data_IF_679702707906
#
_entry.id   IF_679702707906
#
_cell.length_a   1.000
_cell.length_b   1.000
_cell.length_c   1.000
_cell.angle_alpha   90.00
_cell.angle_beta   90.00
_cell.angle_gamma   90.00
#
_symmetry.space_group_name_H-M   'P 1'
#
loop_
_entity.id
_entity.type
_entity.pdbx_description
1 polymer ?
#
# COMPACT_ATOMS: atom_id res chain seq x y z
N UNK A 1 -38.66 -33.77 17.86
CA UNK A 1 -37.15 -33.41 18.74
C UNK A 1 -36.18 -34.11 18.16
N UNK A 2 -34.72 -34.12 17.53
CA UNK A 2 -33.97 -33.18 16.95
C UNK A 2 -33.05 -33.33 16.48
N UNK A 3 -32.50 -33.18 15.14
CA UNK A 3 -31.73 -32.80 13.90
C UNK A 3 -30.93 -34.09 13.51
N UNK A 4 -31.71 -34.40 11.98
CA UNK A 4 -30.88 -34.82 10.71
C UNK A 4 -29.71 -34.16 10.48
N UNK A 5 -28.23 -34.35 10.56
CA UNK A 5 -27.33 -33.75 10.10
C UNK A 5 -27.27 -33.29 8.90
N UNK A 6 -27.03 -32.33 8.52
CA UNK A 6 -27.05 -31.74 7.21
C UNK A 6 -25.61 -30.91 7.24
N UNK A 7 -24.33 -31.51 7.67
CA UNK A 7 -23.55 -30.64 7.07
C UNK A 7 -22.74 -30.99 5.35
N UNK A 8 -23.56 -30.23 4.00
CA UNK A 8 -23.66 -30.05 2.95
C UNK A 8 -22.27 -29.57 2.66
N UNK A 9 -21.67 -30.49 1.97
CA UNK A 9 -20.03 -30.57 1.12
C UNK A 9 -19.92 -28.89 1.24
N UNK A 10 -19.27 -28.47 1.77
CA UNK A 10 -18.21 -27.01 1.60
C UNK A 10 -17.02 -28.11 1.13
N UNK A 11 -17.16 -27.35 -0.52
CA UNK A 11 -15.96 -27.10 -1.46
C UNK A 11 -14.76 -26.52 -1.44
N UNK A 12 -14.04 -26.66 -0.64
CA UNK A 12 -12.45 -25.86 -0.36
C UNK A 12 -12.00 -25.80 -1.98
N UNK A 13 -12.62 -24.85 -2.46
CA UNK A 13 -11.68 -24.54 -3.69
C UNK A 13 -10.31 -23.59 -3.31
N UNK A 14 -9.26 -23.87 -3.99
CA UNK A 14 -8.45 -23.70 -3.73
C UNK A 14 -8.17 -22.21 -4.81
N UNK A 15 -7.81 -21.44 -3.67
CA UNK A 15 -7.38 -19.76 -4.46
C UNK A 15 -6.84 -19.96 -5.24
N UNK A 16 -7.17 -19.65 -6.78
CA UNK A 16 -6.09 -19.23 -7.81
C UNK A 16 -5.89 -17.73 -7.66
N UNK A 17 -5.44 -17.36 -7.23
CA UNK A 17 -4.13 -15.95 -6.52
C UNK A 17 -3.20 -16.46 -7.67
N UNK A 18 -3.90 -15.81 -9.25
CA UNK A 18 -2.66 -15.15 -10.30
C UNK A 18 -1.37 -14.31 -9.78
N UNK A 19 -0.86 -14.99 -9.36
CA UNK A 19 1.19 -14.04 -8.85
C UNK A 19 1.07 -13.02 -9.61
N UNK A 20 0.53 -13.25 -10.84
CA UNK A 20 0.35 -11.65 -11.20
C UNK A 20 0.30 -10.29 -10.70
N UNK A 21 -0.78 -10.76 -9.70
CA UNK A 21 -1.34 -9.46 -9.09
C UNK A 21 -1.14 -8.98 -7.75
N UNK A 22 -0.12 -9.84 -7.13
CA UNK A 22 0.36 -9.35 -5.87
C UNK A 22 1.57 -8.73 -5.65
N UNK A 23 1.46 -7.80 -6.80
CA UNK A 23 2.55 -6.96 -7.48
C UNK A 23 2.99 -5.34 -7.18
N UNK A 24 3.60 -5.02 -5.89
CA UNK A 24 3.70 -3.78 -5.72
C UNK A 24 3.34 -3.47 -4.01
N UNK A 25 3.45 -3.83 -3.18
CA UNK A 25 3.15 -3.37 -2.10
C UNK A 25 4.31 -2.53 -1.85
N UNK A 26 4.24 -0.90 -1.24
CA UNK A 26 4.85 -0.08 -1.60
C UNK A 26 4.70 0.82 -0.28
N UNK A 27 6.21 0.68 0.63
CA UNK A 27 6.46 0.76 2.23
C UNK A 27 7.19 2.39 2.13
N UNK A 28 6.88 3.09 2.83
CA UNK A 28 6.88 4.15 3.50
C UNK A 28 8.58 3.46 3.51
N UNK A 29 9.66 4.25 2.68
CA UNK A 29 11.04 3.62 2.93
C UNK A 29 11.86 4.72 3.69
N UNK A 30 12.65 3.76 4.54
CA UNK A 30 13.46 5.03 5.60
C UNK A 30 14.93 4.62 4.64
N UNK A 31 15.37 5.52 4.00
CA UNK A 31 16.73 5.50 3.58
C UNK A 31 17.90 5.32 4.16
N UNK A 32 17.76 5.98 5.49
CA UNK A 32 19.09 6.23 6.11
C UNK A 32 18.28 6.78 7.71
N UNK A 33 18.84 6.47 8.69
CA UNK A 33 18.43 6.71 10.40
C UNK A 33 20.05 7.08 10.49
N UNK A 34 20.22 8.17 11.14
CA UNK A 34 20.83 8.44 11.81
C UNK A 34 20.62 9.09 13.31
N UNK A 35 20.63 8.10 14.36
CA UNK A 35 19.84 8.49 15.76
C UNK A 35 20.15 9.83 16.67
N UNK A 36 22.25 10.10 16.80
CA UNK A 36 22.51 10.86 17.34
C UNK A 36 22.41 12.17 16.39
N UNK A 37 22.35 12.43 14.89
CA UNK A 37 22.11 13.60 14.40
C UNK A 37 20.55 14.19 14.21
N UNK A 38 20.02 13.27 15.03
CA UNK A 38 18.16 13.01 14.23
C UNK A 38 17.90 12.75 13.23
N UNK A 39 18.65 12.39 12.33
CA UNK A 39 18.18 12.59 11.40
C UNK A 39 17.27 11.10 10.48
N UNK A 40 16.78 11.20 9.69
CA UNK A 40 15.59 10.67 9.09
C UNK A 40 15.46 11.01 7.79
N UNK A 41 16.05 9.88 6.53
CA UNK A 41 15.83 10.01 4.88
C UNK A 41 14.78 8.71 4.72
N UNK A 42 13.68 9.67 3.89
CA UNK A 42 12.69 9.05 3.86
C UNK A 42 12.03 9.06 1.97
N UNK A 43 11.81 8.12 1.82
CA UNK A 43 11.20 8.03 0.39
C UNK A 43 9.68 8.15 0.65
N UNK A 44 8.58 8.61 0.16
CA UNK A 44 7.43 8.26 0.11
C UNK A 44 6.83 7.53 -0.95
N UNK A 45 6.20 6.43 -0.80
CA UNK A 45 6.00 5.42 -1.85
C UNK A 45 4.13 5.88 -1.91
N UNK A 46 3.49 5.99 -0.84
CA UNK A 46 2.02 5.62 -0.67
C UNK A 46 1.16 7.04 -0.14
N UNK A 47 0.03 7.04 -0.35
CA UNK A 47 -0.41 7.87 0.34
C UNK A 47 -0.84 8.40 2.15
N UNK A 48 -0.72 6.86 2.25
CA UNK A 48 -0.65 7.03 4.16
C UNK A 48 0.63 7.52 4.94
N UNK A 49 1.80 6.92 4.19
CA UNK A 49 3.19 7.45 4.48
C UNK A 49 3.07 8.92 4.54
N UNK A 50 2.53 9.57 3.63
CA UNK A 50 2.25 11.49 3.74
C UNK A 50 1.69 11.80 5.76
N UNK A 51 0.79 10.79 5.58
CA UNK A 51 -0.09 10.94 6.65
C UNK A 51 0.35 10.75 7.95
N UNK A 52 1.30 9.36 8.07
CA UNK A 52 2.42 9.62 8.82
C UNK A 52 3.31 10.56 9.06
N UNK A 53 4.06 10.67 7.84
CA UNK A 53 5.19 11.95 7.81
C UNK A 53 4.08 13.67 8.23
N UNK A 54 2.76 13.37 8.20
CA UNK A 54 2.42 14.83 9.05
C UNK A 54 2.30 14.60 10.29
N UNK A 55 2.33 13.15 11.08
CA UNK A 55 2.27 13.03 12.74
C UNK A 55 3.57 13.10 12.84
N UNK A 56 4.42 12.38 12.23
CA UNK A 56 5.94 12.78 12.37
C UNK A 56 7.29 14.08 12.39
N UNK A 57 6.24 14.75 11.58
CA UNK A 57 7.06 15.97 11.30
C UNK A 57 6.22 17.31 12.44
N UNK A 58 7.18 18.11 12.97
CA UNK A 58 6.85 18.78 13.91
C UNK A 58 7.12 20.69 13.49
N UNK A 59 6.88 21.59 13.98
CA UNK A 59 7.57 22.97 14.38
C UNK A 59 8.64 22.93 14.84
N UNK A 60 9.59 23.45 14.52
CA UNK A 60 10.94 23.87 15.26
C UNK A 60 11.90 22.36 14.12
N UNK A 61 11.28 21.20 13.45
CA UNK A 61 12.13 20.67 12.69
C UNK A 61 12.84 20.81 11.56
N UNK A 62 13.90 20.98 11.00
CA UNK A 62 14.33 20.49 9.47
C UNK A 62 13.88 19.79 8.71
N UNK A 63 13.25 20.17 7.50
CA UNK A 63 12.97 19.22 6.24
C UNK A 63 13.65 19.66 5.15
N UNK A 64 14.54 18.87 4.30
CA UNK A 64 15.37 19.15 3.37
C UNK A 64 14.68 18.00 2.65
N UNK A 65 14.01 18.73 0.67
CA UNK A 65 14.04 18.23 -0.02
C UNK A 65 14.50 19.10 -1.71
N UNK A 66 14.10 18.35 -2.52
CA UNK A 66 13.82 19.16 -3.94
C UNK A 66 12.53 19.85 -3.96
N UNK A 67 12.32 20.77 -4.45
CA UNK A 67 11.66 21.58 -4.83
C UNK A 67 12.01 22.65 -5.49
N UNK A 68 10.08 22.93 -6.49
CA UNK A 68 10.83 24.22 -7.74
C UNK A 68 10.58 25.80 -7.28
N UNK A 69 11.30 26.20 -7.20
CA UNK A 69 10.98 28.08 -7.05
C UNK A 69 11.12 28.49 -7.96
N UNK A 70 10.18 29.78 -8.48
CA UNK A 70 10.05 30.62 -9.97
C UNK A 70 11.54 31.73 -8.73
N UNK A 71 12.18 32.09 -9.76
CA UNK A 71 13.11 33.15 -9.62
C UNK A 71 13.11 34.21 -10.46
N UNK A 72 12.90 35.12 -10.05
CA UNK A 72 12.71 36.88 -10.94
C UNK A 72 14.24 37.03 -11.42
N UNK A 73 13.87 37.21 -12.85
CA UNK A 73 15.44 37.53 -13.25
C UNK A 73 15.62 39.04 -12.66
N UNK A 74 17.05 39.28 -12.73
CA UNK A 74 17.78 40.50 -12.29
C UNK A 74 17.59 41.57 -13.01
N UNK A 75 17.58 42.82 -12.11
CA UNK A 75 16.60 44.09 -12.43
C UNK A 75 17.20 45.14 -14.00
N UNK A 76 17.76 44.37 -14.77
CA UNK A 76 18.34 44.76 -15.64
C UNK A 76 17.69 45.03 -16.71
N UNK A 77 16.27 43.80 -17.54
CA UNK A 77 15.48 43.28 -18.28
C UNK A 77 14.10 44.54 -18.15
N UNK A 78 14.14 45.31 -18.84
CA UNK A 78 13.34 46.05 -19.66
C UNK A 78 12.02 45.33 -19.79
N UNK A 79 12.14 43.87 -20.24
CA UNK A 79 10.75 43.32 -20.31
C UNK A 79 10.50 42.38 -19.09
N UNK A 80 9.37 42.15 -18.41
CA UNK A 80 9.50 41.33 -17.74
C UNK A 80 8.84 40.15 -17.86
N UNK A 81 10.31 39.07 -18.21
CA UNK A 81 9.71 37.88 -18.53
C UNK A 81 9.63 36.76 -17.57
N UNK A 82 8.60 37.30 -16.59
CA UNK A 82 7.87 36.36 -15.46
C UNK A 82 8.78 35.95 -14.68
N UNK A 83 10.01 35.65 -14.77
CA UNK A 83 10.64 34.76 -13.97
C UNK A 83 10.95 33.09 -14.40
N UNK A 84 11.93 32.30 -13.91
CA UNK A 84 12.12 31.20 -14.29
C UNK A 84 11.77 30.13 -13.44
N UNK A 85 11.33 28.78 -13.97
CA UNK A 85 10.95 28.02 -12.91
C UNK A 85 12.48 27.13 -12.63
N UNK A 86 12.41 26.84 -11.48
CA UNK A 86 14.16 26.39 -11.35
C UNK A 86 14.18 25.22 -10.34
N UNK A 87 14.65 23.95 -10.20
CA UNK A 87 14.39 22.84 -9.32
C UNK A 87 15.63 23.05 -8.39
N UNK A 88 15.61 23.27 -7.29
CA UNK A 88 16.52 23.30 -6.01
C UNK A 88 16.41 22.56 -5.05
N UNK A 89 17.36 22.33 -4.18
CA UNK A 89 17.55 21.47 -3.24
C UNK A 89 17.45 22.24 -1.92
N UNK A 90 16.44 22.37 -0.48
CA UNK A 90 16.01 23.55 -0.01
C UNK A 90 15.90 23.05 1.35
N UNK A 91 16.62 23.03 2.12
CA UNK A 91 16.46 23.03 4.13
C UNK A 91 15.40 24.08 4.22
N UNK A 92 13.95 23.73 5.13
CA UNK A 92 13.05 24.74 5.66
C UNK A 92 13.08 23.92 7.37
N UNK A 93 12.84 24.75 8.24
CA UNK A 93 12.64 25.51 9.34
C UNK A 93 11.06 25.43 9.43
N UNK A 94 10.64 24.17 9.78
CA UNK A 94 9.27 24.01 9.84
C UNK A 94 8.69 25.13 10.81
N UNK A 95 7.84 25.58 10.56
CA UNK A 95 6.72 26.87 11.10
C UNK A 95 5.24 25.66 11.75
N UNK A 96 4.58 25.18 10.39
CA UNK A 96 3.90 24.08 10.07
C UNK A 96 3.77 22.96 9.24
N UNK A 97 2.92 21.96 9.27
CA UNK A 97 2.39 20.67 8.42
C UNK A 97 1.42 20.71 8.18
N UNK A 98 0.32 20.75 7.04
CA UNK A 98 -1.15 20.40 6.63
C UNK A 98 -1.22 18.88 6.06
N UNK A 99 -1.25 17.89 6.15
CA UNK A 99 -1.67 16.98 5.14
C UNK A 99 -3.41 17.18 4.34
N UNK A 100 -3.36 17.82 2.75
CA UNK A 100 -4.24 17.32 2.51
C UNK A 100 -4.14 16.38 1.59
N UNK A 101 -5.34 15.35 2.13
CA UNK A 101 -4.99 13.98 1.27
C UNK A 101 -5.92 14.06 -0.07
N UNK A 102 -7.09 15.13 -0.05
CA UNK A 102 -7.82 15.22 -1.58
C UNK A 102 -6.99 15.60 -2.53
N UNK A 103 -6.07 15.85 -2.83
CA UNK A 103 -4.77 16.39 -3.22
C UNK A 103 -3.30 15.47 -3.37
N UNK A 104 -3.61 14.51 -2.32
CA UNK A 104 -2.52 13.36 -2.22
C UNK A 104 -0.98 13.99 -1.79
N UNK A 105 -1.11 14.87 -1.15
CA UNK A 105 0.18 16.20 -1.00
C UNK A 105 0.01 16.40 0.65
N UNK A 106 1.31 16.70 1.22
CA UNK A 106 1.55 17.07 3.10
C UNK A 106 2.52 18.38 2.21
N UNK A 107 1.77 19.49 2.94
CA UNK A 107 2.62 20.56 2.76
C UNK A 107 3.50 21.14 3.82
N UNK A 108 4.71 21.67 3.96
CA UNK A 108 5.14 21.74 4.95
C UNK A 108 5.79 23.10 4.87
N UNK A 109 5.10 24.06 5.74
CA UNK A 109 5.30 25.52 5.71
C UNK A 109 6.37 25.96 6.60
N UNK A 110 7.36 27.08 6.12
CA UNK A 110 8.21 27.43 7.06
C UNK A 110 9.60 28.26 6.58
N UNK A 111 10.47 28.27 7.41
CA UNK A 111 11.46 29.30 6.87
C UNK A 111 12.53 28.63 6.04
N UNK A 112 13.54 29.10 5.09
CA UNK A 112 14.77 28.71 4.66
C UNK A 112 15.84 28.83 5.40
N UNK A 113 16.63 27.49 5.76
CA UNK A 113 17.76 28.00 6.31
C UNK A 113 18.83 27.54 6.00
N UNK A 114 19.01 26.60 4.38
CA UNK A 114 19.68 26.13 4.03
C UNK A 114 19.42 26.32 2.00
N UNK A 115 20.23 26.44 1.44
CA UNK A 115 19.43 26.62 -0.28
C UNK A 115 21.00 27.16 -0.61
N UNK A 116 20.84 26.90 -2.14
CA UNK A 116 22.11 27.52 -3.08
C UNK A 116 22.24 29.23 -2.80
N UNK A 117 22.98 29.99 -2.22
CA UNK A 117 22.74 31.02 -1.52
C UNK A 117 23.16 32.02 -2.50
N UNK A 118 22.84 32.22 -4.20
CA UNK A 118 23.28 33.31 -5.24
C UNK A 118 21.41 33.28 -5.67
N UNK A 119 20.82 31.75 -5.55
CA UNK A 119 19.57 32.01 -5.92
C UNK A 119 18.55 31.72 -4.78
N UNK A 120 18.77 31.82 -3.99
CA UNK A 120 17.49 31.66 -2.74
C UNK A 120 18.05 32.82 -1.51
N UNK A 121 16.63 33.61 -0.78
CA UNK A 121 17.07 34.22 -0.21
C UNK A 121 16.86 33.42 1.21
N UNK A 122 17.78 33.43 1.93
CA UNK A 122 17.64 32.31 3.34
C UNK A 122 16.83 33.88 4.24
N UNK A 123 15.83 32.72 5.00
CA UNK A 123 15.09 33.28 6.20
C UNK A 123 14.07 33.82 5.15
N UNK A 124 13.68 33.54 4.01
CA UNK A 124 12.52 33.68 3.22
C UNK A 124 11.55 32.14 3.73
N UNK A 125 10.35 32.66 3.23
CA UNK A 125 9.53 31.88 3.66
C UNK A 125 9.28 30.88 2.75
N UNK A 126 9.08 29.63 2.30
CA UNK A 126 8.40 28.77 1.68
C UNK A 126 7.84 27.54 2.34
N UNK A 127 6.88 26.83 1.11
CA UNK A 127 5.84 25.89 1.13
C UNK A 127 6.51 24.28 0.57
N UNK A 128 7.10 23.70 1.26
CA UNK A 128 7.32 22.23 0.64
C UNK A 128 5.96 21.92 0.07
N UNK A 129 6.04 21.08 -0.94
CA UNK A 129 4.83 19.99 -1.52
C UNK A 129 5.40 18.58 -1.30
N UNK A 130 5.10 17.92 -0.38
CA UNK A 130 5.82 16.79 -0.71
C UNK A 130 4.35 15.56 -1.14
N UNK A 131 4.77 15.03 -2.38
CA UNK A 131 4.24 14.49 -2.98
C UNK A 131 4.98 12.81 -3.02
N UNK A 132 3.65 11.42 -3.54
CA UNK A 132 4.33 10.24 -3.72
C UNK A 132 5.41 10.21 -4.71
N UNK A 133 6.36 9.24 -4.42
CA UNK A 133 8.25 9.13 -5.21
C UNK A 133 8.71 10.33 -4.63
N UNK A 134 8.15 11.12 -3.84
CA UNK A 134 9.13 11.98 -3.16
C UNK A 134 10.08 11.54 -2.33
N UNK A 135 11.57 12.03 -2.20
CA UNK A 135 12.60 11.64 -0.97
C UNK A 135 12.89 12.94 -0.47
N UNK A 136 12.45 12.84 1.06
CA UNK A 136 12.65 14.18 1.75
C UNK A 136 13.95 13.45 3.16
N UNK A 137 14.59 14.24 3.38
CA UNK A 137 15.25 14.00 4.47
C UNK A 137 14.51 14.61 6.21
N UNK A 138 14.36 14.55 7.08
CA UNK A 138 13.67 15.22 8.53
C UNK A 138 14.88 15.30 9.32
N UNK A 139 15.09 16.45 10.05
CA UNK A 139 16.27 16.46 10.90
C UNK A 139 15.56 16.64 12.44
N UNK A 140 15.49 15.88 13.28
CA UNK A 140 14.99 16.16 14.40
C UNK A 140 16.14 16.65 15.72
N UNK A 141 15.48 17.69 16.37
CA UNK A 141 16.29 18.12 17.58
C UNK A 141 16.77 16.76 18.48
N UNK A 142 15.85 15.92 18.43
CA UNK A 142 15.95 15.02 19.00
C UNK A 142 15.21 13.65 18.82
N UNK A 143 15.36 12.31 18.30
CA UNK A 143 14.57 11.08 17.67
C UNK A 143 13.78 10.44 19.04
N UNK A 144 12.33 10.75 19.75
CA UNK A 144 12.32 10.34 20.48
C UNK A 144 11.40 8.91 19.88
N UNK A 145 10.95 7.93 20.95
CA UNK A 145 10.62 6.57 21.12
C UNK A 145 9.63 6.73 20.61
N UNK A 146 8.28 7.57 20.59
CA UNK A 146 7.35 7.43 20.35
C UNK A 146 7.53 8.20 18.60
N UNK A 147 8.49 8.75 17.94
CA UNK A 147 8.33 9.46 16.65
C UNK A 147 8.70 8.15 16.18
N UNK A 148 10.17 7.40 16.69
CA UNK A 148 10.26 5.92 16.34
C UNK A 148 9.46 4.80 15.92
N UNK A 149 8.44 4.68 17.06
CA UNK A 149 7.32 4.02 16.80
C UNK A 149 6.22 4.28 15.63
N UNK A 150 6.10 5.41 15.64
CA UNK A 150 4.99 5.95 14.44
C UNK A 150 5.76 5.67 13.05
N UNK A 151 6.95 6.11 12.70
CA UNK A 151 7.40 5.40 11.48
C UNK A 151 7.68 3.67 11.62
N UNK A 152 7.73 3.26 12.45
CA UNK A 152 7.48 1.45 12.53
C UNK A 152 6.16 1.30 12.38
N UNK A 153 5.38 2.06 12.31
CA UNK A 153 3.66 2.05 12.10
C UNK A 153 3.70 2.33 10.71
N UNK A 154 4.19 3.20 10.11
CA UNK A 154 4.19 3.19 8.48
C UNK A 154 4.46 2.22 7.71
N UNK A 155 5.62 2.10 8.49
CA UNK A 155 6.70 0.71 7.56
C UNK A 155 5.38 -0.44 7.83
N UNK A 156 5.04 -1.05 8.80
CA UNK A 156 3.80 -2.05 8.99
C UNK A 156 2.86 -1.81 8.45
N UNK A 157 2.34 -0.55 8.09
CA UNK A 157 0.75 0.01 7.66
C UNK A 157 0.48 -0.45 6.24
N UNK A 158 1.90 -0.52 5.18
CA UNK A 158 2.39 -0.48 4.13
C UNK A 158 1.70 -2.21 3.73
N UNK A 159 2.92 -2.70 4.10
CA UNK A 159 2.48 -4.33 4.47
C UNK A 159 1.39 -4.85 4.39
N UNK A 160 0.28 -4.31 4.76
CA UNK A 160 -1.07 -5.06 5.42
C UNK A 160 -1.70 -5.31 4.22
N UNK A 161 -2.81 -6.18 3.51
CA UNK A 161 -3.65 -6.44 2.31
C UNK A 161 -4.62 -5.42 2.27
N UNK A 162 -4.57 -4.96 1.60
CA UNK A 162 -5.89 -4.07 0.74
C UNK A 162 -6.73 -4.51 0.18
N UNK A 163 -7.36 -4.31 0.76
CA UNK A 163 -9.20 -5.02 0.40
C UNK A 163 -10.08 -3.67 0.52
N UNK A 164 -10.90 -4.17 -0.95
CA UNK A 164 -11.58 -3.01 -1.34
C UNK A 164 -13.31 -3.50 -1.43
N UNK A 165 -14.35 -2.34 -0.54
CA UNK A 165 -15.34 -2.94 -0.62
C UNK A 165 -16.28 -2.16 -1.19
N UNK A 166 -17.18 -2.85 -1.66
CA UNK A 166 -18.18 -2.67 -2.44
C UNK A 166 -19.63 -2.89 -2.39
N UNK A 167 -20.34 -1.64 -2.18
CA UNK A 167 -21.67 -1.76 -1.62
C UNK A 167 -22.56 -1.82 -3.13
N UNK A 168 -23.71 -2.48 -2.73
CA UNK A 168 -24.28 -2.53 -4.42
C UNK A 168 -25.68 -2.44 -3.89
N UNK A 169 -26.15 -1.55 -4.53
CA UNK A 169 -28.02 -1.40 -4.40
C UNK A 169 -28.36 -0.85 -5.97
N UNK A 170 -29.69 -0.97 -5.95
CA UNK A 170 -30.52 -0.97 -7.32
C UNK A 170 -30.24 -0.07 -8.51
N UNK A 171 -29.16 -0.21 -8.99
CA UNK A 171 -28.88 1.16 -9.90
C UNK A 171 -27.74 2.00 -8.97
N UNK A 172 -27.09 1.70 -7.83
CA UNK A 172 -26.05 2.39 -7.38
C UNK A 172 -25.04 1.58 -6.92
N UNK A 173 -23.72 1.84 -6.95
CA UNK A 173 -22.63 1.16 -6.41
C UNK A 173 -21.82 2.22 -5.67
N UNK A 174 -21.12 1.66 -4.84
CA UNK A 174 -20.14 2.77 -4.22
C UNK A 174 -19.08 1.25 -3.43
N UNK A 175 -17.57 2.13 -4.39
CA UNK A 175 -16.40 1.45 -4.09
C UNK A 175 -16.14 2.50 -2.60
N UNK A 176 -15.29 1.62 -1.80
CA UNK A 176 -14.63 2.23 -0.97
C UNK A 176 -13.23 1.66 -0.62
N UNK A 177 -12.08 2.38 -1.19
CA UNK A 177 -10.60 2.19 -0.72
C UNK A 177 -10.52 2.38 0.52
N UNK A 178 -10.15 1.14 1.58
CA UNK A 178 -9.67 1.73 3.16
C UNK A 178 -7.94 2.65 2.95
N UNK A 179 -7.71 3.36 3.38
CA UNK A 179 -6.32 3.65 3.37
C UNK A 179 -6.05 3.59 5.25
N UNK A 180 -5.42 4.12 5.79
CA UNK A 180 -5.25 4.40 7.17
C UNK A 180 -5.57 5.41 7.64
N UNK A 181 -5.53 6.41 6.71
CA UNK A 181 -5.89 8.25 6.90
C UNK A 181 -7.44 8.22 6.58
N UNK A 182 -7.95 7.51 5.94
CA UNK A 182 -9.34 8.25 4.92
C UNK A 182 -9.56 6.55 4.34
N UNK A 183 -10.91 6.75 3.88
CA UNK A 183 -11.72 6.12 3.07
C UNK A 183 -11.38 7.05 1.64
N UNK A 184 -11.24 6.22 0.21
CA UNK A 184 -11.38 7.52 -0.36
C UNK A 184 -12.95 6.09 -1.04
N UNK A 185 -13.77 7.09 -1.38
CA UNK A 185 -14.76 6.84 -2.14
C UNK A 185 -15.16 7.20 -3.42
N UNK A 186 -16.03 5.96 -4.53
CA UNK A 186 -16.28 6.04 -5.71
C UNK A 186 -17.13 5.44 -6.24
N UNK A 187 -18.26 6.46 -6.53
CA UNK A 187 -19.58 6.07 -6.80
C UNK A 187 -20.15 6.06 -8.09
N UNK A 188 -21.02 5.37 -8.17
CA UNK A 188 -21.21 4.81 -9.66
C UNK A 188 -23.07 4.78 -9.72
N UNK A 189 -23.48 5.67 -10.34
CA UNK A 189 -24.88 5.53 -10.95
C UNK A 189 -25.43 5.34 -12.10
N UNK A 190 -26.47 4.62 -12.23
CA UNK A 190 -27.50 4.08 -13.39
C UNK A 190 -28.96 4.35 -13.54
N UNK A 191 -29.92 5.38 -14.43
CA UNK A 191 -30.58 5.29 -13.83
C UNK A 191 -31.15 3.91 -14.85
N UNK A 192 -32.08 3.09 -14.33
CA UNK A 192 -32.70 2.10 -14.95
C UNK A 192 -33.41 2.13 -15.95
N UNK A 193 -34.46 3.17 -15.58
CA UNK A 193 -35.79 2.69 -16.18
C UNK A 193 -36.88 2.80 -15.40
N UNK A 194 -38.49 3.35 -15.49
CA UNK A 194 -39.34 2.80 -14.64
C UNK A 194 -39.56 1.43 -14.77
N UNK A 195 -40.37 0.69 -13.69
CA UNK A 195 -40.57 -0.86 -13.47
C UNK A 195 -41.24 -1.41 -14.69
N UNK A 196 -42.67 -0.44 -15.54
CA UNK A 196 -43.15 -1.13 -16.45
C UNK A 196 -42.40 -1.43 -17.70
N UNK A 197 -40.90 -1.04 -17.81
CA UNK A 197 -39.83 -1.20 -18.89
C UNK A 197 -39.17 -2.59 -18.73
N UNK A 198 -39.53 -3.83 -18.65
CA UNK A 198 -38.77 -4.56 -18.28
C UNK A 198 -37.56 -5.20 -18.98
N UNK A 199 -37.42 -5.24 -20.45
CA UNK A 199 -35.82 -5.62 -21.24
C UNK A 199 -35.75 -4.28 -20.97
N UNK A 200 -35.92 -2.88 -21.29
CA UNK A 200 -34.90 -1.29 -21.01
C UNK A 200 -34.32 -1.82 -19.90
N UNK A 201 -35.14 -2.19 -18.59
CA UNK A 201 -34.20 -2.27 -17.44
C UNK A 201 -33.47 -3.11 -17.14
N UNK A 202 -33.83 -4.38 -17.59
CA UNK A 202 -32.62 -5.72 -17.84
C UNK A 202 -31.35 -5.14 -18.26
N UNK A 203 -31.55 -4.46 -19.70
CA UNK A 203 -30.46 -4.21 -20.17
C UNK A 203 -29.54 -3.02 -19.84
N UNK A 204 -30.38 -2.11 -19.70
CA UNK A 204 -29.58 -1.15 -18.75
C UNK A 204 -28.65 -1.64 -17.05
N UNK A 205 -29.64 -2.40 -16.81
CA UNK A 205 -28.77 -3.26 -15.59
C UNK A 205 -27.52 -3.96 -15.66
N UNK A 206 -27.39 -4.94 -16.89
CA UNK A 206 -26.64 -5.24 -17.19
C UNK A 206 -25.84 -4.43 -17.89
N UNK A 207 -25.25 -3.71 -18.45
CA UNK A 207 -24.88 -2.23 -18.53
C UNK A 207 -24.18 -1.47 -17.89
N UNK A 208 -24.44 -1.41 -16.66
CA UNK A 208 -24.41 -0.72 -15.35
C UNK A 208 -23.72 -1.95 -14.68
N UNK A 209 -23.53 -2.79 -14.84
CA UNK A 209 -22.87 -3.77 -14.29
C UNK A 209 -20.99 -4.36 -15.11
N UNK A 210 -21.54 -4.01 -16.04
CA UNK A 210 -19.94 -4.09 -17.02
C UNK A 210 -19.56 -2.73 -16.59
N UNK A 211 -20.11 -1.79 -16.23
CA UNK A 211 -19.39 -0.05 -15.98
C UNK A 211 -18.73 -0.62 -14.48
N UNK A 212 -18.99 -1.26 -13.55
CA UNK A 212 -19.20 -1.45 -12.02
C UNK A 212 -17.14 -2.55 -12.67
N UNK A 213 -17.74 -3.69 -13.08
CA UNK A 213 -16.28 -4.49 -13.67
C UNK A 213 -15.76 -3.79 -14.00
N UNK A 214 -15.43 -2.63 -15.30
CA UNK A 214 -14.14 -2.00 -16.21
C UNK A 214 -13.60 -1.24 -14.52
N UNK A 215 -14.53 -0.46 -13.48
CA UNK A 215 -13.97 -0.04 -12.63
C UNK A 215 -13.34 -0.50 -11.83
N UNK A 216 -13.62 -1.82 -11.19
CA UNK A 216 -13.11 -2.68 -10.38
C UNK A 216 -11.76 -3.05 -11.47
N UNK A 217 -11.62 -3.11 -13.04
CA UNK A 217 -10.28 -3.89 -13.33
C UNK A 217 -9.24 -2.54 -13.03
N UNK A 218 -10.03 -1.40 -13.37
CA UNK A 218 -8.72 -0.18 -12.87
C UNK A 218 -8.45 -0.07 -11.78
N UNK A 219 -9.34 -0.56 -10.40
CA UNK A 219 -8.99 0.11 -9.29
C UNK A 219 -7.99 -1.09 -8.66
N UNK A 220 -8.40 -2.21 -8.88
CA UNK A 220 -7.67 -3.41 -8.86
C UNK A 220 -6.13 -3.54 -9.13
N UNK A 221 -6.06 -2.71 -10.32
CA UNK A 221 -4.69 -2.80 -10.89
C UNK A 221 -3.92 -2.02 -10.39
N UNK A 222 -4.36 -0.50 -10.33
CA UNK A 222 -3.63 0.75 -9.88
C UNK A 222 -3.25 0.59 -8.78
N UNK A 223 -4.22 -0.51 -7.89
CA UNK A 223 -4.12 0.03 -5.89
C UNK A 223 -3.38 -0.89 -5.67
N UNK A 224 -3.18 -1.89 -6.23
CA UNK A 224 -2.72 -3.10 -5.79
C UNK A 224 -3.71 -3.87 -5.09
N UNK A 225 -4.73 -4.24 -4.81
CA UNK A 225 -5.88 -4.82 -4.13
C UNK A 225 -6.02 -6.00 -4.30
N UNK A 226 -6.00 -7.01 -3.06
CA UNK A 226 -6.05 -8.44 -3.15
C UNK A 226 -7.19 -8.62 -2.97
N UNK A 227 -8.09 -8.08 -2.82
CA UNK A 227 -9.25 -8.91 -2.45
C UNK A 227 -10.87 -7.71 -2.64
N UNK A 228 -11.97 -8.49 -2.95
CA UNK A 228 -13.10 -7.52 -2.72
C UNK A 228 -13.88 -7.98 -2.44
N UNK A 229 -14.89 -7.16 -1.32
CA UNK A 229 -16.22 -7.64 -0.39
C UNK A 229 -16.89 -6.52 -1.13
N UNK A 230 -17.81 -7.82 -1.60
CA UNK A 230 -19.26 -7.08 -2.32
C UNK A 230 -19.96 -7.06 -1.20
N UNK A 231 -20.84 -6.39 -1.04
CA UNK A 231 -22.16 -6.62 -0.15
C UNK A 231 -23.10 -5.24 -0.38
N UNK A 232 -24.17 -5.43 0.43
CA UNK A 232 -25.23 -4.48 0.25
C UNK A 232 -26.78 -5.08 0.42
N UNK A 233 -28.08 -4.30 0.85
CA UNK A 233 -29.30 -4.77 1.12
C UNK A 233 -29.95 -5.49 -0.08
N UNK A 234 -30.27 -6.22 0.57
CA UNK A 234 -31.50 -7.04 -0.65
C UNK A 234 -29.92 -7.93 -1.82
N UNK A 235 -31.18 -8.31 -2.77
CA UNK A 235 -30.52 -9.30 -3.70
C UNK A 235 -29.94 -9.18 -4.52
N UNK A 236 -29.62 -7.42 -4.77
CA UNK A 236 -28.57 -6.79 -5.60
C UNK A 236 -27.07 -7.65 -6.32
N UNK A 237 -26.47 -7.67 -4.59
CA UNK A 237 -25.45 -8.39 -4.90
C UNK A 237 -25.50 -9.71 -5.66
N UNK A 238 -26.45 -10.46 -5.46
CA UNK A 238 -26.48 -11.85 -5.95
C UNK A 238 -26.60 -11.93 -7.50
N UNK A 239 -27.39 -11.06 -8.13
CA UNK A 239 -27.38 -10.93 -9.62
C UNK A 239 -25.98 -10.18 -9.95
N UNK A 240 -25.41 -9.65 -9.39
CA UNK A 240 -23.90 -9.01 -9.97
C UNK A 240 -22.91 -10.09 -9.82
N UNK A 241 -23.25 -11.19 -8.92
CA UNK A 241 -22.68 -12.67 -8.59
C UNK A 241 -22.63 -13.21 -10.10
N UNK A 242 -24.16 -13.55 -10.25
CA UNK A 242 -24.43 -13.97 -11.34
C UNK A 242 -23.58 -13.44 -12.86
N UNK A 243 -23.48 -11.81 -13.15
CA UNK A 243 -23.20 -11.09 -13.91
C UNK A 243 -21.58 -11.69 -13.86
N UNK A 244 -21.01 -11.54 -13.09
CA UNK A 244 -19.40 -11.71 -12.67
C UNK A 244 -19.51 -13.01 -13.60
N UNK A 245 -19.68 -14.32 -12.97
CA UNK A 245 -19.80 -15.32 -13.12
C UNK A 245 -19.81 -15.62 -14.65
N UNK A 246 -20.45 -15.19 -15.34
CA UNK A 246 -20.93 -14.90 -17.11
C UNK A 246 -19.35 -14.37 -17.63
N UNK A 247 -18.96 -13.51 -16.55
CA UNK A 247 -17.74 -12.73 -17.31
C UNK A 247 -16.59 -13.15 -17.11
N UNK A 248 -16.51 -13.83 -16.00
CA UNK A 248 -15.14 -14.26 -15.81
C UNK A 248 -14.12 -13.50 -15.63
N UNK A 249 -14.11 -12.24 -14.79
CA UNK A 249 -12.51 -11.72 -14.89
C UNK A 249 -11.40 -12.30 -13.89
N UNK A 250 -10.67 -12.07 -14.08
CA UNK A 250 -9.42 -12.47 -13.62
C UNK A 250 -8.96 -12.70 -12.09
N UNK A 251 -10.36 -11.90 -11.05
CA UNK A 251 -9.80 -11.53 -9.55
C UNK A 251 -11.31 -11.61 -9.19
N UNK A 252 -12.04 -12.85 -9.86
CA UNK A 252 -13.48 -13.31 -9.22
C UNK A 252 -13.57 -14.27 -8.09
N UNK A 253 -12.62 -15.30 -8.08
CA UNK A 253 -11.79 -16.11 -6.91
C UNK A 253 -11.20 -15.08 -5.45
N UNK A 254 -11.13 -14.22 -6.04
CA UNK A 254 -10.77 -13.06 -4.48
C UNK A 254 -11.94 -12.29 -4.01
N UNK A 255 -13.15 -12.45 -5.02
CA UNK A 255 -14.09 -12.10 -4.39
C UNK A 255 -15.24 -12.65 -3.05
N UNK A 256 -15.79 -11.67 -2.14
CA UNK A 256 -15.88 -12.44 -1.09
C UNK A 256 -17.40 -11.33 -1.05
N UNK A 257 -18.95 -12.10 -0.38
CA UNK A 257 -19.98 -11.66 -0.47
C UNK A 257 -20.21 -11.26 0.81
N UNK A 258 -20.62 -10.42 1.04
CA UNK A 258 -21.30 -10.36 2.94
C UNK A 258 -22.87 -9.29 2.59
N UNK A 259 -23.64 -9.18 3.64
CA UNK A 259 -24.66 -8.54 3.89
C UNK A 259 -24.20 -7.22 3.99
N UNK A 260 -25.29 -6.20 3.72
CA UNK A 260 -24.81 -5.20 4.49
C UNK A 260 -26.58 -4.53 4.86
N UNK A 261 -27.18 -4.02 6.02
CA UNK A 261 -28.07 -3.60 6.23
C UNK A 261 -28.32 -1.82 5.45
N UNK A 262 -27.21 -1.43 5.40
CA UNK A 262 -27.01 0.17 4.37
C UNK A 262 -26.56 0.21 3.14
N UNK A 263 -26.99 0.96 2.63
CA UNK A 263 -26.57 1.44 0.84
C UNK A 263 -25.09 2.61 0.96
N UNK A 264 -24.73 2.64 -0.28
CA UNK A 264 -23.73 3.97 -0.17
C UNK A 264 -22.20 3.78 1.06
N UNK A 265 -21.89 4.87 1.33
CA UNK A 265 -20.55 5.15 2.42
C UNK A 265 -21.18 4.72 3.48
N UNK A 266 -22.06 4.49 4.06
CA UNK A 266 -22.53 3.77 5.71
C UNK A 266 -22.47 2.30 5.28
N UNK A 267 -22.85 1.78 4.11
CA UNK A 267 -22.39 0.38 4.13
C UNK A 267 -21.50 0.12 4.83
N UNK A 268 -19.98 1.00 3.67
CA UNK A 268 -18.62 0.60 3.36
C UNK A 268 -18.39 0.59 5.19
N UNK A 269 -18.86 1.52 5.38
CA UNK A 269 -18.50 1.71 7.19
C UNK A 269 -19.03 1.00 8.16
N UNK A 270 -20.06 0.20 7.48
CA UNK A 270 -20.65 -0.72 8.66
C UNK A 270 -19.99 -2.39 8.16
N UNK A 271 -19.52 -2.43 6.99
CA UNK A 271 -18.68 -3.47 6.34
C UNK A 271 -17.38 -3.49 6.84
N UNK A 272 -16.64 -2.95 7.18
CA UNK A 272 -14.99 -2.35 7.84
C UNK A 272 -15.20 -2.75 9.29
N UNK A 273 -16.38 -2.75 9.93
CA UNK A 273 -16.11 -2.81 11.31
C UNK A 273 -16.89 -4.24 12.04
N UNK A 274 -16.82 -5.04 11.12
CA UNK A 274 -17.15 -6.76 11.17
C UNK A 274 -16.19 -7.09 11.42
N UNK A 275 -16.37 -8.29 12.17
CA UNK A 275 -14.98 -9.33 11.86
C UNK A 275 -14.92 -10.38 10.78
N UNK A 276 -15.72 -10.60 9.91
CA UNK A 276 -15.55 -11.10 9.01
C UNK A 276 -15.15 -10.86 7.51
N UNK A 277 -14.59 -8.51 8.35
CA UNK A 277 -14.14 -8.01 7.10
C UNK A 277 -12.53 -8.47 7.63
N UNK A 278 -12.08 -8.53 9.15
CA UNK A 278 -11.22 -8.71 9.89
C UNK A 278 -10.06 -9.74 9.03
N UNK A 279 -11.20 -10.96 9.04
CA UNK A 279 -11.01 -12.42 8.91
C UNK A 279 -10.83 -12.64 7.16
N UNK A 280 -11.54 -11.57 6.35
CA UNK A 280 -10.69 -11.60 5.18
C UNK A 280 -9.33 -10.82 5.02
N UNK A 281 -9.04 -10.08 5.92
CA UNK A 281 -7.94 -9.66 5.73
C UNK A 281 -6.77 -10.58 6.33
N UNK A 282 -6.82 -10.74 7.61
CA UNK A 282 -6.23 -12.12 8.09
C UNK A 282 -6.07 -13.24 6.76
N UNK A 283 -7.10 -14.02 6.27
CA UNK A 283 -7.02 -15.25 4.90
C UNK A 283 -6.21 -13.97 3.43
N UNK A 284 -6.09 -12.97 3.13
CA UNK A 284 -5.07 -12.46 2.50
C UNK A 284 -4.13 -12.72 2.38
N UNK A 285 -3.52 -12.52 3.85
CA UNK A 285 -2.42 -12.25 4.41
C UNK A 285 -1.88 -13.70 4.49
N UNK A 286 -2.17 -14.68 4.88
CA UNK A 286 -1.74 -15.94 5.23
C UNK A 286 -1.87 -16.68 3.42
N UNK A 287 -2.38 -16.39 2.82
CA UNK A 287 -2.36 -17.39 1.36
C UNK A 287 -1.32 -16.85 0.27
N UNK A 288 -1.21 -15.25 0.85
CA UNK A 288 -0.40 -14.07 0.13
C UNK A 288 1.31 -15.27 0.66
N UNK A 289 1.56 -15.10 2.10
CA UNK A 289 2.76 -15.89 2.79
C UNK A 289 2.77 -17.06 2.11
N UNK A 290 2.15 -18.30 2.25
CA UNK A 290 1.58 -19.46 1.82
C UNK A 290 2.14 -19.46 0.29
N UNK A 291 1.60 -18.72 -0.87
CA UNK A 291 2.22 -18.51 -1.66
C UNK A 291 3.75 -18.17 -2.05
N UNK A 292 4.39 -17.32 -1.30
CA UNK A 292 5.92 -17.46 -0.82
C UNK A 292 6.77 -18.36 -0.87
N UNK A 293 6.16 -19.12 0.61
CA UNK A 293 6.75 -20.34 1.56
C UNK A 293 6.81 -21.27 -0.03
N UNK A 294 5.66 -21.72 -0.85
CA UNK A 294 5.88 -22.14 -2.08
C UNK A 294 6.50 -22.50 -3.12
N UNK A 295 6.73 -20.90 -3.46
CA UNK A 295 8.08 -20.60 -4.15
C UNK A 295 9.11 -21.19 -3.74
N UNK A 296 9.33 -20.60 -2.15
CA UNK A 296 10.90 -20.87 -2.02
C UNK A 296 11.31 -22.52 -2.07
N UNK A 297 9.86 -23.27 -1.29
CA UNK A 297 10.39 -24.93 -1.71
C UNK A 297 10.16 -25.55 -2.71
N UNK A 298 9.95 -24.88 -3.87
CA UNK A 298 9.53 -25.56 -4.97
C UNK A 298 10.97 -25.13 -5.74
N UNK A 299 11.73 -23.86 -5.71
CA UNK A 299 13.05 -23.49 -5.98
C UNK A 299 14.13 -24.54 -5.26
N UNK A 300 13.75 -24.64 -4.45
CA UNK A 300 14.69 -25.62 -3.38
C UNK A 300 14.82 -26.83 -3.90
N UNK A 301 13.66 -27.29 -4.03
CA UNK A 301 13.66 -28.78 -4.64
C UNK A 301 13.82 -29.22 -6.06
N UNK A 302 14.12 -27.94 -7.19
CA UNK A 302 14.71 -28.18 -8.64
C UNK A 302 16.19 -28.06 -8.61
N UNK A 303 17.10 -27.76 -7.06
CA UNK A 303 18.28 -27.33 -7.17
C UNK A 303 18.82 -26.72 -7.82
N UNK A 304 18.60 -25.41 -8.34
CA UNK A 304 18.89 -24.50 -9.45
C UNK A 304 20.24 -23.75 -8.23
N UNK A 305 20.51 -23.73 -7.58
CA UNK A 305 21.34 -22.93 -6.72
C UNK A 305 20.53 -21.33 -6.67
N UNK A 306 18.84 -21.72 -6.67
CA UNK A 306 18.45 -19.69 -6.68
C UNK A 306 17.99 -19.86 -5.61
N UNK A 307 17.95 -20.16 -4.75
CA UNK A 307 17.24 -20.36 -3.31
C UNK A 307 18.64 -19.52 -2.51
N UNK A 308 18.26 -18.75 -1.02
CA UNK A 308 19.24 -18.44 -0.18
C UNK A 308 18.39 -18.85 1.01
N UNK A 309 18.99 -19.51 1.90
CA UNK A 309 18.27 -19.90 3.35
C UNK A 309 18.99 -19.85 4.28
N UNK A 310 18.44 -19.66 5.74
CA UNK A 310 19.48 -18.94 7.02
C UNK A 310 20.87 -17.26 6.28
N UNK A 311 20.59 -16.59 7.53
CA UNK A 311 20.90 -15.32 7.81
C UNK A 311 22.08 -14.91 6.77
N UNK A 312 23.42 -15.97 6.78
CA UNK A 312 24.71 -16.07 5.94
C UNK A 312 24.53 -16.09 4.30
N UNK A 313 23.83 -17.20 3.95
CA UNK A 313 23.89 -17.13 2.59
C UNK A 313 23.11 -16.12 2.26
N UNK A 314 21.66 -15.70 2.73
CA UNK A 314 20.79 -14.59 2.72
C UNK A 314 21.70 -13.29 2.33
N UNK A 315 22.72 -13.09 3.27
CA UNK A 315 23.90 -11.73 3.49
C UNK A 315 24.37 -11.98 2.48
N UNK A 316 24.98 -13.35 1.93
CA UNK A 316 26.14 -13.13 0.76
C UNK A 316 25.00 -12.86 -0.64
N UNK A 317 23.66 -13.59 -0.54
CA UNK A 317 23.01 -13.49 -1.72
C UNK A 317 22.51 -11.76 -1.93
N UNK A 318 22.29 -10.85 -1.00
CA UNK A 318 22.03 -10.06 -1.05
C UNK A 318 23.16 -8.95 -1.56
N UNK A 319 24.17 -8.86 -0.95
CA UNK A 319 25.60 -8.65 -1.13
C UNK A 319 25.87 -8.65 -2.59
N UNK A 320 25.62 -9.80 -3.45
CA UNK A 320 25.71 -9.99 -4.60
C UNK A 320 24.80 -9.38 -5.49
N UNK A 321 23.76 -8.62 -5.14
CA UNK A 321 22.57 -8.18 -5.62
C UNK A 321 21.44 -8.79 -6.28
N UNK A 322 21.77 -10.51 -5.94
CA UNK A 322 20.94 -11.61 -6.73
C UNK A 322 19.69 -11.75 -6.29
N UNK A 323 19.02 -11.02 -4.87
CA UNK A 323 17.66 -11.18 -4.41
C UNK A 323 16.81 -10.56 -5.38
N UNK A 324 15.69 -11.68 -5.96
CA UNK A 324 14.46 -11.25 -5.89
C UNK A 324 13.41 -11.06 -5.09
N UNK A 325 13.03 -11.54 -4.07
CA UNK A 325 12.44 -11.85 -3.09
C UNK A 325 12.77 -12.48 -1.78
N UNK A 326 12.89 -11.22 -0.91
CA UNK A 326 13.49 -11.50 0.94
C UNK A 326 12.33 -12.00 1.66
N UNK A 327 12.15 -12.99 2.55
CA UNK A 327 11.04 -13.23 3.13
C UNK A 327 12.01 -13.89 4.95
N UNK A 328 11.49 -12.95 5.75
CA UNK A 328 11.96 -12.46 7.42
C UNK A 328 10.80 -13.24 8.03
N UNK A 329 11.15 -14.21 9.15
CA UNK A 329 9.83 -13.81 10.01
C UNK A 329 9.98 -12.58 11.36
N UNK A 330 8.83 -12.39 11.80
CA UNK A 330 8.97 -11.14 12.57
C UNK A 330 9.17 -11.31 14.38
N UNK A 331 9.64 -12.56 14.48
CA UNK A 331 10.60 -13.35 15.85
C UNK A 331 11.80 -12.58 15.55
N UNK A 332 12.61 -13.02 14.07
CA UNK A 332 14.01 -13.05 13.89
C UNK A 332 14.31 -11.68 13.30
N UNK A 333 13.16 -10.88 12.85
CA UNK A 333 13.20 -9.05 12.38
C UNK A 333 13.21 -8.81 14.35
N UNK A 334 12.67 -9.15 15.44
CA UNK A 334 12.36 -8.21 16.38
C UNK A 334 14.33 -8.83 16.96
N UNK A 335 14.95 -9.84 16.93
CA UNK A 335 16.01 -10.37 17.41
C UNK A 335 16.69 -9.63 16.86
N UNK A 336 17.14 -9.67 15.73
CA UNK A 336 18.22 -9.08 15.01
C UNK A 336 18.43 -7.73 13.97
N UNK A 337 17.20 -7.21 14.56
CA UNK A 337 16.60 -6.03 13.94
C UNK A 337 17.34 -4.86 13.13
N UNK A 338 19.01 -4.94 13.61
CA UNK A 338 19.94 -4.20 12.84
C UNK A 338 20.01 -4.28 11.71
N UNK A 339 20.26 -5.84 11.52
CA UNK A 339 21.30 -6.75 10.64
C UNK A 339 20.10 -6.68 9.34
N UNK A 340 18.72 -7.14 10.23
CA UNK A 340 17.32 -7.56 9.23
C UNK A 340 17.51 -6.23 8.72
N UNK A 341 17.47 -4.78 8.82
CA UNK A 341 16.45 -3.97 8.81
C UNK A 341 17.68 -3.56 7.26
N UNK A 342 18.94 -3.48 7.59
CA UNK A 342 19.98 -3.23 6.83
C UNK A 342 19.87 -4.21 5.22
N UNK A 343 19.65 -5.60 5.44
CA UNK A 343 19.48 -6.26 4.46
C UNK A 343 17.94 -5.91 3.67
N UNK A 344 16.88 -5.92 4.60
CA UNK A 344 15.70 -5.51 3.79
C UNK A 344 15.79 -4.13 3.13
N UNK A 345 16.45 -3.18 3.76
CA UNK A 345 16.99 -1.84 2.50
C UNK A 345 17.89 -2.16 1.63
N UNK A 346 18.81 -3.18 1.70
CA UNK A 346 19.87 -2.77 0.43
C UNK A 346 18.99 -4.26 -0.68
N UNK A 347 18.23 -5.14 -0.35
CA UNK A 347 17.05 -5.71 -1.36
C UNK A 347 16.21 -5.03 -1.87
N UNK A 348 15.72 -3.76 -1.15
CA UNK A 348 14.59 -2.95 -1.97
C UNK A 348 15.90 -1.64 -2.72
N UNK A 349 16.23 -1.14 -2.36
CA UNK A 349 17.71 -0.58 -2.77
C UNK A 349 18.07 -1.07 -4.34
N UNK A 350 18.01 -2.44 -4.66
CA UNK A 350 18.13 -3.29 -5.71
C UNK A 350 17.00 -3.76 -6.75
N UNK A 351 15.95 -3.09 -6.17
CA UNK A 351 14.28 -3.43 -6.96
C UNK A 351 14.19 -4.75 -6.06
N UNK A 352 14.54 -5.61 -5.41
CA UNK A 352 14.51 -6.70 -4.54
C UNK A 352 13.21 -6.84 -4.11
N UNK A 353 11.92 -7.82 -3.73
CA UNK A 353 10.81 -7.67 -2.90
C UNK A 353 11.40 -7.95 -1.57
N UNK A 354 10.49 -7.58 -0.47
CA UNK A 354 10.69 -8.00 1.12
C UNK A 354 9.44 -8.08 1.48
N UNK A 355 9.26 -9.26 2.14
CA UNK A 355 7.81 -9.64 3.23
C UNK A 355 8.56 -9.99 4.81
N UNK A 356 8.02 -10.01 5.67
CA UNK A 356 7.49 -9.98 7.09
C UNK A 356 6.44 -11.20 7.20
N UNK A 357 7.05 -12.17 7.60
CA UNK A 357 5.78 -13.15 7.98
C UNK A 357 5.42 -13.17 9.78
N UNK A 358 4.17 -13.48 10.03
CA UNK A 358 3.98 -14.03 11.20
C UNK A 358 4.64 -15.48 11.55
N UNK A 359 5.04 -15.00 12.83
CA UNK A 359 5.97 -16.58 13.39
C UNK A 359 4.62 -17.79 13.69
N UNK A 360 3.44 -17.06 13.98
CA UNK A 360 2.26 -17.90 14.57
C UNK A 360 1.52 -18.44 13.10
N UNK A 361 1.66 -18.21 11.93
CA UNK A 361 0.68 -18.78 11.01
C UNK A 361 2.12 -19.55 10.51
N UNK A 362 1.35 -20.74 9.48
CA UNK A 362 1.45 -21.94 9.07
C UNK A 362 2.96 -21.90 8.03
N UNK A 363 2.92 -20.96 7.39
CA UNK A 363 3.77 -20.05 6.75
C UNK A 363 4.89 -19.20 7.22
N UNK A 364 4.95 -19.07 8.63
CA UNK A 364 5.98 -18.87 9.80
C UNK A 364 6.62 -19.91 9.95
N UNK A 365 5.80 -21.13 10.24
CA UNK A 365 6.65 -22.03 10.85
C UNK A 365 7.13 -22.98 10.35
N UNK A 366 7.10 -23.01 8.38
CA UNK A 366 7.50 -23.32 7.87
C UNK A 366 8.76 -22.46 7.45
N UNK A 367 8.93 -21.07 7.68
CA UNK A 367 9.92 -20.29 7.08
C UNK A 367 11.50 -20.08 8.35
N UNK A 368 10.50 -20.57 9.74
CA UNK A 368 11.54 -20.67 10.78
C UNK A 368 12.30 -21.51 10.83
N UNK A 369 11.28 -22.88 10.02
CA UNK A 369 12.05 -24.40 10.18
C UNK A 369 13.34 -24.24 9.12
N UNK A 370 13.53 -23.06 8.36
CA UNK A 370 14.83 -22.71 7.43
C UNK A 370 15.35 -21.63 8.21
N UNK A 371 15.31 -21.50 9.21
CA UNK A 371 16.16 -20.48 10.26
C UNK A 371 15.58 -19.05 10.36
N UNK A 372 14.28 -18.89 9.94
CA UNK A 372 13.43 -17.59 10.03
C UNK A 372 13.67 -16.56 8.59
N UNK A 373 14.53 -16.94 8.08
CA UNK A 373 14.92 -16.17 6.89
C UNK A 373 15.08 -17.12 5.66
N UNK A 374 14.96 -16.65 4.85
CA UNK A 374 14.72 -17.18 3.13
C UNK A 374 15.05 -15.91 1.77
N UNK A 375 15.56 -16.49 0.90
CA UNK A 375 15.61 -15.25 -0.14
C UNK A 375 15.15 -16.41 -1.48
N UNK A 376 14.18 -15.82 -3.08
CA UNK A 376 14.56 -16.29 -3.96
C UNK A 376 15.18 -15.60 -4.71
N UNK A 377 16.63 -15.81 -6.13
CA UNK A 377 17.23 -15.23 -6.53
C UNK A 377 16.93 -15.17 -7.84
N UNK A 378 17.62 -14.11 -8.51
CA UNK A 378 17.65 -14.08 -9.98
C UNK A 378 18.18 -14.77 -10.46
N UNK A 379 19.66 -14.91 -10.17
CA UNK A 379 20.61 -15.96 -10.91
C UNK A 379 21.02 -16.63 -9.95
N UNK A 380 21.47 -18.32 -10.22
CA UNK A 380 22.58 -18.59 -8.95
C UNK A 380 23.64 -18.56 -8.44
N UNK A 381 23.84 -18.49 -7.56
CA UNK A 381 25.04 -17.92 -6.51
C UNK A 381 26.59 -18.85 -6.78
N UNK A 382 25.65 -20.42 -7.18
CA UNK A 382 26.45 -21.35 -6.76
C UNK A 382 26.03 -22.34 -7.04
#
# INVERSE_FOLDING_TARGET
>A
MIFGNKYSHIKVYKPYVSIKVLNNVHKMRVLGKNIREGRLKIQVESLDDLWYLSQVIEGGDTVRMKTQRRIKDSADSIRSTGGKKMTFTLSVLVDKNEFKPEHDVLRISGTINEGPGDLVSLGSHHTLNVETQDTLTVVKPKLTKPTLERIRQAEGASLRPKVLVLILQEGEATLGLIHESRITYSELNANLGGKYYAQDRGKNKKKFYDKIIETLNRTLTSENIQAVVVAGPGFEKNYFKKHVEEKKPPWINNMRFDESSMGGRQGVSEIIKRDAYKKILQEVSSVREEAYIEEILKEIGKDKGKVAYSLKEVEAAVNANAVKLLLVTDTLYTEKRGEIEHLLMRVKNTKGKTHIINHENPAGFKLKSLGGVAATLRFSLG
#
